data_IF_369956210542
#
_entry.id   IF_369956210542
#
_cell.length_a   1.000
_cell.length_b   1.000
_cell.length_c   1.000
_cell.angle_alpha   90.00
_cell.angle_beta   90.00
_cell.angle_gamma   90.00
#
_symmetry.space_group_name_H-M   'P 1'
#
loop_
_entity.id
_entity.type
_entity.pdbx_description
1 polymer ?
#
# COMPACT_ATOMS: atom_id res chain seq x y z
N UNK A 1 -32.34 -3.67 7.61
CA UNK A 1 -31.16 -3.72 7.06
C UNK A 1 -30.69 -2.98 6.46
N UNK A 2 -31.00 -1.09 6.76
CA UNK A 2 -30.98 -0.05 5.93
C UNK A 2 -29.54 0.58 6.61
N UNK A 3 -28.92 0.25 7.38
CA UNK A 3 -27.44 1.08 7.82
C UNK A 3 -26.37 0.72 6.98
N UNK A 4 -25.92 0.10 5.88
CA UNK A 4 -24.43 -0.30 5.18
C UNK A 4 -24.10 0.58 3.74
N UNK A 5 -25.41 1.21 3.60
CA UNK A 5 -25.41 1.93 2.28
C UNK A 5 -24.58 3.90 2.59
N UNK A 6 -25.48 4.45 3.70
CA UNK A 6 -24.83 5.55 4.28
C UNK A 6 -23.81 5.54 4.86
N UNK A 7 -23.06 4.65 5.87
CA UNK A 7 -21.82 4.63 6.29
C UNK A 7 -20.63 4.29 5.24
N UNK A 8 -21.05 3.91 4.11
CA UNK A 8 -20.06 3.48 2.93
C UNK A 8 -19.77 5.30 2.37
N UNK A 9 -20.84 6.29 2.47
CA UNK A 9 -20.89 7.23 1.41
C UNK A 9 -20.00 7.90 2.27
N UNK A 10 -20.37 7.87 3.57
CA UNK A 10 -19.45 8.92 4.85
C UNK A 10 -18.06 8.30 4.52
N UNK A 11 -17.45 7.45 4.59
CA UNK A 11 -16.58 7.07 4.17
C UNK A 11 -15.41 7.65 3.40
N UNK A 12 -15.98 7.44 2.24
CA UNK A 12 -15.62 8.01 0.93
C UNK A 12 -15.79 9.31 0.89
N UNK A 13 -16.75 10.06 1.40
CA UNK A 13 -16.83 11.38 1.43
C UNK A 13 -15.58 12.18 2.62
N UNK A 14 -15.25 11.09 3.09
CA UNK A 14 -13.87 11.97 4.21
C UNK A 14 -12.57 11.63 3.27
N UNK A 15 -12.65 10.99 2.70
CA UNK A 15 -11.51 10.28 2.09
C UNK A 15 -11.17 11.28 0.83
N UNK A 16 -12.44 11.61 0.25
CA UNK A 16 -12.74 12.80 -1.06
C UNK A 16 -11.68 14.12 -0.22
N UNK A 17 -12.60 14.68 1.37
CA UNK A 17 -12.05 16.02 1.91
C UNK A 17 -10.63 15.68 2.01
N UNK A 18 -9.68 14.60 2.25
CA UNK A 18 -8.72 14.84 2.77
C UNK A 18 -7.76 14.75 1.27
N UNK A 19 -8.29 14.02 0.03
CA UNK A 19 -7.72 14.13 -1.49
C UNK A 19 -7.81 15.73 -1.47
N UNK A 20 -8.73 16.90 -1.76
CA UNK A 20 -9.43 17.82 -1.73
C UNK A 20 -8.52 18.52 -1.14
N UNK A 21 -8.19 18.53 0.11
CA UNK A 21 -7.13 19.60 0.94
C UNK A 21 -5.87 18.92 1.06
N UNK A 22 -5.49 17.98 0.31
CA UNK A 22 -3.86 17.91 -0.45
C UNK A 22 -3.47 18.70 -1.71
N UNK A 23 -5.00 18.07 -2.34
CA UNK A 23 -4.73 18.94 -3.79
C UNK A 23 -4.64 20.45 -3.34
N UNK A 24 -5.46 21.05 -2.46
CA UNK A 24 -5.19 22.58 -2.16
C UNK A 24 -4.33 23.39 -2.15
N UNK A 25 -3.71 22.50 -0.64
CA UNK A 25 -2.76 23.02 0.17
C UNK A 25 -1.30 21.98 0.04
N UNK A 26 -0.49 22.52 -0.70
CA UNK A 26 0.96 21.29 -0.71
C UNK A 26 1.92 21.49 0.67
N UNK A 27 1.57 22.31 1.20
CA UNK A 27 2.14 22.12 2.67
C UNK A 27 1.12 20.89 3.96
N UNK A 28 0.00 21.07 3.31
CA UNK A 28 -0.59 20.39 4.39
C UNK A 28 -0.61 19.16 4.57
N UNK A 29 -0.17 18.43 6.24
CA UNK A 29 0.13 17.97 7.04
C UNK A 29 -0.94 16.89 8.04
N UNK A 30 -1.33 15.96 7.55
CA UNK A 30 -2.83 15.11 8.29
C UNK A 30 -2.29 14.35 9.57
N UNK A 31 -2.83 14.95 10.54
CA UNK A 31 -2.32 14.16 12.42
C UNK A 31 -3.63 13.54 12.87
N UNK A 32 -4.66 13.26 12.24
CA UNK A 32 -5.53 12.23 12.43
C UNK A 32 -6.33 11.65 11.25
N UNK A 33 -6.05 10.10 11.05
CA UNK A 33 -5.88 9.70 10.08
C UNK A 33 -6.72 8.33 10.55
N UNK A 34 -6.46 8.00 11.75
CA UNK A 34 -6.85 6.31 12.34
C UNK A 34 -7.59 6.47 12.69
N UNK A 35 -9.31 6.97 12.81
CA UNK A 35 -10.55 7.30 12.89
C UNK A 35 -11.13 7.00 11.64
N UNK A 36 -10.16 6.42 10.29
CA UNK A 36 -10.91 5.86 9.33
C UNK A 36 -11.12 4.42 9.61
N UNK A 37 -10.09 3.82 10.41
CA UNK A 37 -9.83 2.51 11.06
C UNK A 37 -11.22 1.84 11.76
N UNK A 38 -12.06 1.95 11.36
CA UNK A 38 -13.61 1.52 11.97
C UNK A 38 -13.85 0.83 11.57
N UNK A 39 -15.31 -0.02 12.33
CA UNK A 39 -15.90 -1.40 11.85
C UNK A 39 -16.77 -1.38 10.52
N UNK A 40 -17.10 -0.45 9.68
CA UNK A 40 -17.90 -0.34 9.02
C UNK A 40 -16.75 0.15 7.53
N UNK A 41 -15.65 1.05 7.69
CA UNK A 41 -14.84 0.33 6.61
C UNK A 41 -14.08 -0.10 6.54
N UNK A 42 -13.71 -0.79 7.89
CA UNK A 42 -13.02 -2.15 7.55
C UNK A 42 -14.20 -2.96 6.79
N UNK A 43 -15.19 -3.09 7.18
CA UNK A 43 -15.99 -4.14 6.55
C UNK A 43 -16.14 -4.31 4.93
N UNK A 44 -16.38 -2.89 4.60
CA UNK A 44 -16.14 -1.96 3.14
C UNK A 44 -15.13 -2.86 2.36
N UNK A 45 -13.89 -2.66 3.20
CA UNK A 45 -12.48 -3.65 2.71
C UNK A 45 -12.32 -4.79 2.73
N UNK A 46 -13.33 -5.47 3.58
CA UNK A 46 -13.77 -6.89 3.07
C UNK A 46 -14.83 -6.91 2.48
N UNK A 47 -15.38 -6.20 2.08
CA UNK A 47 -16.44 -6.86 0.60
C UNK A 47 -15.37 -6.60 -0.54
N UNK A 48 -14.72 -5.49 -0.47
CA UNK A 48 -13.83 -5.69 -1.72
C UNK A 48 -13.10 -5.96 -2.31
N UNK A 49 -12.31 -6.96 -1.10
CA UNK A 49 -11.04 -8.40 -0.87
C UNK A 49 -11.66 -9.43 -1.88
N UNK A 50 -10.94 -9.67 -2.52
CA UNK A 50 -11.22 -11.18 -3.99
C UNK A 50 -11.25 -12.40 -2.68
N UNK A 51 -12.18 -13.52 -2.72
CA UNK A 51 -11.98 -14.45 -1.71
C UNK A 51 -11.39 -15.73 -2.32
N UNK A 52 -10.99 -15.91 -3.59
CA UNK A 52 -10.26 -16.58 -4.42
C UNK A 52 -8.70 -16.44 -4.36
N UNK A 53 -8.42 -15.35 -3.62
CA UNK A 53 -6.85 -15.33 -3.51
C UNK A 53 -6.20 -16.09 -2.14
N UNK A 54 -5.02 -16.60 -2.25
CA UNK A 54 -4.14 -17.23 -1.79
C UNK A 54 -4.44 -16.76 -0.18
N UNK A 55 -4.36 -17.83 1.07
CA UNK A 55 -4.61 -17.83 2.41
C UNK A 55 -3.13 -17.24 3.10
N UNK A 56 -2.75 -16.36 4.08
CA UNK A 56 -2.07 -16.15 4.87
C UNK A 56 -1.38 -17.57 5.34
N UNK A 57 -0.66 -17.33 6.75
CA UNK A 57 0.12 -18.28 7.36
C UNK A 57 -1.17 -19.02 8.31
N UNK A 58 -1.81 -18.02 9.09
CA UNK A 58 -2.94 -18.58 9.78
C UNK A 58 -3.71 -19.62 8.96
N UNK A 59 -3.84 -19.67 7.71
CA UNK A 59 -4.73 -20.55 6.90
C UNK A 59 -6.44 -19.81 6.87
N UNK A 60 -6.59 -18.88 7.65
CA UNK A 60 -7.88 -18.41 7.38
C UNK A 60 -8.59 -17.67 5.72
N UNK A 61 -9.50 -18.17 5.35
CA UNK A 61 -10.31 -18.02 4.12
C UNK A 61 -10.81 -16.82 4.37
N UNK A 62 -11.27 -16.31 3.46
CA UNK A 62 -12.30 -14.78 3.48
C UNK A 62 -13.73 -15.45 4.02
N UNK A 63 -13.93 -16.77 3.73
CA UNK A 63 -15.52 -17.68 3.94
C UNK A 63 -15.18 -17.77 5.44
N UNK A 64 -14.49 -17.72 5.70
CA UNK A 64 -14.15 -18.81 7.05
C UNK A 64 -14.08 -17.10 8.78
N UNK A 65 -13.16 -16.45 7.71
CA UNK A 65 -13.45 -14.99 8.99
C UNK A 65 -14.60 -14.47 8.57
N UNK A 66 -15.71 -14.37 7.56
CA UNK A 66 -17.11 -13.72 7.21
C UNK A 66 -17.56 -14.55 7.94
N UNK A 67 -17.93 -15.51 8.65
CA UNK A 67 -18.98 -15.99 9.43
C UNK A 67 -19.06 -15.33 11.27
N UNK A 68 -18.00 -14.82 11.07
CA UNK A 68 -18.18 -13.99 12.22
C UNK A 68 -17.77 -12.55 12.19
N UNK A 69 -18.14 -12.04 10.80
CA UNK A 69 -17.10 -10.42 10.40
C UNK A 69 -17.74 -10.01 11.61
N UNK A 70 -18.68 -9.25 12.27
CA UNK A 70 -19.04 -8.56 12.90
C UNK A 70 -17.89 -8.63 14.32
N UNK A 71 -17.45 -9.35 14.88
CA UNK A 71 -17.22 -9.93 16.04
C UNK A 71 -15.84 -10.10 15.60
N UNK A 72 -15.02 -9.83 14.84
CA UNK A 72 -13.63 -10.18 14.44
C UNK A 72 -13.33 -8.76 13.79
N UNK A 73 -14.26 -8.03 13.01
CA UNK A 73 -14.11 -6.30 13.14
C UNK A 73 -14.23 -6.13 13.77
N UNK A 74 -14.87 -6.17 15.02
CA UNK A 74 -15.22 -5.31 16.25
C UNK A 74 -13.40 -5.33 17.18
N UNK A 75 -13.19 -6.82 17.34
CA UNK A 75 -12.21 -6.84 17.93
C UNK A 75 -10.89 -6.57 17.50
N UNK A 76 -10.85 -6.40 15.91
CA UNK A 76 -10.01 -5.47 15.28
C UNK A 76 -9.48 -4.20 15.93
N UNK A 77 -10.74 -3.94 15.57
CA UNK A 77 -10.96 -2.15 15.78
C UNK A 77 -10.17 -2.04 17.52
N UNK A 78 -10.99 -2.44 18.14
CA UNK A 78 -10.37 -2.39 19.82
C UNK A 78 -8.63 -2.85 19.83
N UNK A 79 -8.23 -3.85 19.38
CA UNK A 79 -6.82 -3.94 19.09
C UNK A 79 -6.11 -2.84 18.42
N UNK A 80 -6.76 -2.42 17.53
CA UNK A 80 -6.16 -1.33 16.72
C UNK A 80 -6.10 0.18 17.45
N UNK A 81 -7.06 0.12 18.40
CA UNK A 81 -7.57 1.34 19.16
C UNK A 81 -6.41 1.34 20.64
N UNK A 82 -6.28 0.28 21.36
CA UNK A 82 -5.24 -0.13 22.35
C UNK A 82 -3.87 -0.03 21.65
N UNK A 83 -3.49 -0.01 20.47
CA UNK A 83 -2.17 -0.02 19.58
C UNK A 83 -1.80 -1.49 20.48
N UNK A 84 -2.50 -2.65 20.46
CA UNK A 84 -2.08 -3.83 20.32
C UNK A 84 -1.89 -4.98 19.57
N UNK A 85 -3.08 -4.36 17.72
CA UNK A 85 -2.53 -5.05 17.15
C UNK A 85 -1.05 -4.99 16.30
N UNK A 86 -1.15 -6.18 15.77
CA UNK A 86 0.23 -7.16 15.19
C UNK A 86 0.51 -7.20 13.97
N UNK A 87 1.05 -6.52 12.92
CA UNK A 87 0.64 -7.70 11.73
C UNK A 87 1.73 -8.85 11.73
N UNK A 88 0.66 -10.34 10.89
CA UNK A 88 1.51 -11.37 11.37
C UNK A 88 2.63 -11.70 10.30
N UNK A 89 3.75 -12.10 9.96
CA UNK A 89 4.46 -12.26 9.37
C UNK A 89 3.92 -12.86 7.47
N UNK A 90 4.55 -12.43 6.46
CA UNK A 90 3.78 -12.80 5.09
C UNK A 90 4.32 -14.21 5.15
N UNK A 91 3.50 -15.01 4.65
CA UNK A 91 3.73 -16.34 3.91
C UNK A 91 4.50 -16.30 2.28
N UNK A 92 5.76 -16.40 2.09
CA UNK A 92 6.25 -16.16 1.01
C UNK A 92 6.23 -17.79 -0.22
N UNK A 93 5.91 -17.14 -1.32
CA UNK A 93 5.53 -18.11 -2.21
C UNK A 93 6.52 -17.52 -3.72
N UNK A 94 6.82 -18.57 -4.08
CA UNK A 94 7.56 -18.32 -5.30
C UNK A 94 6.93 -18.38 -6.56
N UNK A 95 6.90 -17.34 -7.55
CA UNK A 95 6.06 -17.41 -8.56
C UNK A 95 7.24 -17.36 -9.98
N UNK A 96 6.83 -17.81 -11.13
CA UNK A 96 7.77 -17.66 -12.43
C UNK A 96 7.84 -16.11 -12.77
N UNK A 97 8.31 -15.65 -13.09
CA UNK A 97 8.42 -14.40 -14.32
C UNK A 97 8.07 -14.39 -15.39
N UNK A 98 7.69 -13.66 -15.83
CA UNK A 98 6.44 -13.43 -16.94
C UNK A 98 8.11 -13.38 -18.30
N UNK A 99 7.91 -13.50 -19.30
CA UNK A 99 9.00 -13.41 -20.18
C UNK A 99 10.24 -13.72 -19.78
N UNK A 100 10.42 -14.25 -18.73
CA UNK A 100 12.26 -14.96 -18.21
C UNK A 100 12.30 -16.54 -18.01
N UNK A 101 12.37 -17.41 -18.83
CA UNK A 101 12.36 -18.80 -18.27
C UNK A 101 13.58 -18.86 -17.37
N UNK A 102 12.61 -19.44 -16.39
CA UNK A 102 13.56 -20.72 -15.50
C UNK A 102 13.97 -19.20 -14.08
N UNK A 103 13.35 -17.68 -14.22
CA UNK A 103 13.17 -17.23 -13.20
C UNK A 103 12.12 -17.01 -12.75
N UNK A 104 12.44 -16.76 -10.83
CA UNK A 104 11.83 -16.76 -9.96
C UNK A 104 11.19 -15.37 -9.59
N UNK A 105 10.20 -14.56 -8.87
CA UNK A 105 10.24 -13.48 -7.76
C UNK A 105 9.42 -14.46 -6.61
N UNK A 106 9.70 -13.88 -5.66
CA UNK A 106 8.98 -14.08 -3.84
C UNK A 106 7.93 -13.13 -4.19
N UNK A 107 6.91 -13.54 -3.75
CA UNK A 107 5.46 -12.91 -3.68
C UNK A 107 5.15 -13.27 -2.02
N UNK A 108 4.85 -12.24 -1.41
CA UNK A 108 4.24 -12.43 0.08
C UNK A 108 3.06 -12.42 0.14
N UNK A 109 2.81 -13.27 0.85
CA UNK A 109 0.63 -13.70 1.41
C UNK A 109 0.28 -13.33 2.49
N UNK A 110 0.19 -11.51 3.22
CA UNK A 110 -0.61 -11.63 3.73
C UNK A 110 -1.56 -12.55 4.66
N UNK A 111 -1.76 -12.68 5.57
CA UNK A 111 -3.17 -13.31 6.37
C UNK A 111 -4.07 -12.16 5.91
N UNK A 112 -5.51 -12.38 6.22
CA UNK A 112 -7.07 -11.64 6.04
C UNK A 112 -6.91 -10.53 6.39
N UNK A 113 -6.99 -10.69 8.18
CA UNK A 113 -7.05 -9.65 8.72
C UNK A 113 -5.88 -8.42 8.39
N UNK A 114 -4.50 -8.77 8.37
CA UNK A 114 -3.39 -7.64 7.36
C UNK A 114 -4.20 -7.18 6.89
N UNK A 115 -4.88 -7.84 5.13
CA UNK A 115 -5.01 -7.45 4.08
C UNK A 115 -5.97 -6.00 4.55
N UNK A 116 -7.45 -6.63 5.44
CA UNK A 116 -8.08 -5.48 5.63
C UNK A 116 -7.50 -4.02 5.77
N UNK A 117 -7.02 -4.43 7.15
CA UNK A 117 -5.67 -2.98 7.22
C UNK A 117 -5.14 -2.37 6.41
N UNK A 118 -4.17 -3.10 5.43
CA UNK A 118 -3.78 -2.34 4.35
C UNK A 118 -4.22 -2.17 3.19
N UNK A 119 -5.39 -2.86 2.98
CA UNK A 119 -6.77 -2.33 1.96
C UNK A 119 -7.17 -0.57 2.42
N UNK A 120 -7.41 -0.67 3.81
CA UNK A 120 -7.80 0.90 4.31
C UNK A 120 -6.50 1.80 4.61
N UNK A 121 -5.37 1.47 4.96
CA UNK A 121 -4.07 1.85 4.59
C UNK A 121 -3.63 2.73 3.35
N UNK A 122 -4.30 1.90 2.19
CA UNK A 122 -3.92 2.38 1.11
C UNK A 122 -4.71 3.30 0.39
N UNK A 123 -6.10 3.13 0.95
CA UNK A 123 -7.39 3.81 0.69
C UNK A 123 -6.86 5.30 1.71
N UNK A 124 -6.53 5.41 2.60
CA UNK A 124 -5.71 6.90 3.02
C UNK A 124 -4.60 7.13 2.41
N UNK A 125 -3.71 6.61 2.25
CA UNK A 125 -2.54 6.76 1.56
C UNK A 125 -3.01 7.25 0.46
N UNK A 126 -3.65 6.57 -0.44
CA UNK A 126 -4.27 7.81 -1.65
C UNK A 126 -4.90 8.32 -1.87
N UNK A 127 -5.79 9.21 -0.57
CA UNK A 127 -6.27 10.21 -0.54
C UNK A 127 -5.57 11.68 -0.22
N UNK A 128 -4.23 11.22 0.45
CA UNK A 128 -3.24 11.85 0.61
C UNK A 128 -2.07 12.16 -0.24
N UNK A 129 -1.69 11.32 -1.34
CA UNK A 129 -0.66 11.52 -1.96
C UNK A 129 -1.09 11.55 -3.91
N UNK A 130 -2.42 10.65 -3.61
CA UNK A 130 -2.70 10.93 -5.39
C UNK A 130 -2.29 12.35 -5.72
N UNK A 131 -3.58 13.43 -5.20
CA UNK A 131 -3.27 14.37 -5.85
C UNK A 131 -2.09 15.42 -6.19
N UNK A 132 -0.66 14.42 -5.80
CA UNK A 132 0.44 15.44 -5.70
C UNK A 132 1.60 14.54 -6.44
N UNK A 133 1.21 13.90 -7.32
CA UNK A 133 1.18 12.87 -8.20
C UNK A 133 2.00 13.44 -9.57
N UNK A 134 2.90 13.50 -10.42
CA UNK A 134 3.52 14.14 -11.70
C UNK A 134 2.34 13.35 -12.65
N UNK A 135 2.05 14.40 -13.63
CA UNK A 135 1.26 13.15 -14.38
C UNK A 135 1.83 12.56 -15.73
N UNK A 136 3.31 12.48 -15.42
CA UNK A 136 3.98 11.26 -15.97
C UNK A 136 4.52 10.36 -15.25
N UNK A 137 3.79 9.78 -13.86
CA UNK A 137 3.27 8.60 -13.15
C UNK A 137 2.04 7.93 -13.39
N UNK A 138 2.36 6.84 -13.82
CA UNK A 138 1.62 5.83 -14.21
C UNK A 138 1.66 4.47 -13.74
N UNK A 139 2.53 4.07 -12.66
CA UNK A 139 2.14 2.69 -12.03
C UNK A 139 1.34 2.94 -11.05
N UNK A 140 0.85 1.81 -10.53
CA UNK A 140 -0.10 1.30 -9.48
C UNK A 140 -1.47 2.40 -9.10
N UNK A 141 -1.56 3.66 -9.94
CA UNK A 141 -2.38 4.73 -9.47
C UNK A 141 -3.52 4.61 -10.26
N UNK A 142 -4.68 4.97 -9.52
CA UNK A 142 -6.08 4.99 -9.68
C UNK A 142 -6.31 5.30 -11.03
N UNK A 143 -6.84 4.81 -12.15
CA UNK A 143 -7.47 5.39 -13.49
C UNK A 143 -6.36 5.58 -14.37
N UNK A 144 -4.89 5.26 -14.05
CA UNK A 144 -3.84 4.89 -14.87
C UNK A 144 -3.38 3.53 -14.64
N UNK A 145 -2.50 3.52 -16.32
CA UNK A 145 -2.35 2.12 -16.72
C UNK A 145 -0.90 2.07 -17.57
N UNK A 146 0.01 0.96 -17.60
CA UNK A 146 0.98 0.70 -18.70
C UNK A 146 0.16 1.05 -19.86
N UNK A 147 -1.11 1.01 -20.49
CA UNK A 147 -1.61 1.29 -21.90
C UNK A 147 -1.43 3.10 -22.29
N UNK A 148 -1.35 3.96 -21.36
CA UNK A 148 -2.08 5.31 -20.81
C UNK A 148 -0.04 5.45 -20.93
N UNK A 149 0.76 5.25 -20.05
CA UNK A 149 1.79 5.31 -20.15
C UNK A 149 2.65 5.49 -21.57
N UNK A 150 2.46 4.21 -22.17
CA UNK A 150 2.63 3.91 -23.80
C UNK A 150 2.30 4.74 -24.68
N UNK A 151 0.97 5.13 -24.45
CA UNK A 151 0.51 6.26 -25.50
C UNK A 151 1.14 7.47 -25.09
N UNK A 152 0.96 7.87 -24.14
CA UNK A 152 1.69 8.94 -23.37
C UNK A 152 2.81 9.77 -24.37
N UNK A 153 3.65 8.39 -23.83
CA UNK A 153 5.61 8.34 -24.85
C UNK A 153 5.11 8.08 -26.60
N UNK A 154 4.37 7.75 -26.48
CA UNK A 154 4.16 7.52 -28.06
C UNK A 154 3.83 8.84 -29.19
N UNK A 155 3.04 9.96 -28.04
CA UNK A 155 2.30 11.38 -28.65
C UNK A 155 3.31 11.87 -28.38
N UNK A 156 4.57 11.53 -27.07
CA UNK A 156 5.39 12.64 -27.44
C UNK A 156 6.60 12.36 -28.27
N UNK A 157 7.39 11.05 -28.62
CA UNK A 157 7.56 10.85 -29.68
C UNK A 157 7.18 11.40 -31.07
N UNK A 158 6.05 11.52 -31.24
CA UNK A 158 5.39 11.74 -32.70
C UNK A 158 5.51 13.26 -32.88
N UNK A 159 4.75 13.68 -31.99
CA UNK A 159 4.76 15.42 -31.76
C UNK A 159 6.47 15.46 -31.66
N UNK A 160 7.16 15.42 -30.88
CA UNK A 160 8.60 16.39 -31.08
C UNK A 160 9.85 15.14 -31.81
N UNK A 161 10.71 16.19 -32.25
CA UNK A 161 11.88 15.94 -32.72
C UNK A 161 13.07 15.36 -31.21
N UNK A 162 12.88 13.75 -30.88
CA UNK A 162 13.70 13.16 -29.91
C UNK A 162 14.63 12.58 -30.58
N UNK A 163 15.70 13.08 -30.01
CA UNK A 163 17.32 12.08 -30.47
C UNK A 163 17.66 11.15 -29.76
N UNK A 164 17.08 10.82 -28.47
CA UNK A 164 17.87 10.04 -27.67
C UNK A 164 16.54 9.33 -26.60
N UNK A 165 16.24 8.59 -26.65
CA UNK A 165 15.50 7.92 -25.40
C UNK A 165 16.57 7.22 -24.04
N UNK A 166 16.26 7.41 -23.14
CA UNK A 166 16.92 6.88 -21.69
C UNK A 166 15.97 6.13 -21.02
N UNK A 167 16.21 4.80 -21.14
CA UNK A 167 15.41 4.02 -20.14
C UNK A 167 16.07 3.43 -19.09
N UNK A 168 15.71 3.88 -17.85
CA UNK A 168 16.32 3.61 -16.15
C UNK A 168 15.45 2.30 -15.64
N UNK A 169 16.01 1.56 -14.91
CA UNK A 169 15.26 0.79 -14.03
C UNK A 169 16.52 0.58 -12.47
N UNK A 170 15.86 0.28 -11.57
CA UNK A 170 16.11 0.02 -10.45
C UNK A 170 16.46 -1.41 -9.74
N UNK A 171 17.75 -1.70 -9.91
CA UNK A 171 17.65 -3.19 -9.41
C UNK A 171 17.20 -3.27 -8.04
N UNK A 172 16.57 -4.46 -8.13
CA UNK A 172 15.84 -5.45 -6.74
C UNK A 172 15.21 -3.95 -5.64
N UNK A 173 14.20 -2.96 -6.11
CA UNK A 173 14.09 -1.69 -5.62
C UNK A 173 13.45 -1.73 -4.54
N UNK A 174 12.62 -2.90 -4.46
CA UNK A 174 11.73 -3.39 -3.13
C UNK A 174 12.47 -4.23 -1.97
N UNK A 175 13.34 -4.75 -2.25
CA UNK A 175 14.54 -5.43 -1.39
C UNK A 175 15.36 -4.60 -0.76
N UNK A 176 15.49 -3.43 -1.52
CA UNK A 176 16.90 -1.97 -0.97
C UNK A 176 15.96 -1.01 -0.15
N UNK A 177 14.32 -1.20 0.03
CA UNK A 177 13.94 0.19 0.60
C UNK A 177 14.68 0.21 2.09
N UNK A 178 15.31 1.47 2.41
CA UNK A 178 15.15 1.74 3.78
C UNK A 178 14.03 2.12 4.35
N UNK A 179 13.71 1.57 5.61
CA UNK A 179 12.62 1.15 6.43
C UNK A 179 12.30 2.97 7.15
N UNK A 180 13.58 3.32 7.57
CA UNK A 180 13.57 4.37 8.51
C UNK A 180 13.46 5.54 7.45
N UNK A 181 14.58 5.39 6.67
CA UNK A 181 13.98 7.02 5.23
C UNK A 181 12.52 6.72 4.60
N UNK A 182 12.03 5.85 4.38
CA UNK A 182 10.57 5.68 4.22
C UNK A 182 9.82 6.33 5.29
N UNK A 183 9.73 6.20 6.43
CA UNK A 183 9.10 6.42 7.46
C UNK A 183 9.13 7.65 7.28
N UNK A 184 10.47 8.62 7.45
CA UNK A 184 10.64 9.98 7.41
C UNK A 184 9.80 10.94 6.43
N UNK A 185 9.93 10.08 5.46
CA UNK A 185 8.82 10.44 3.73
C UNK A 185 7.78 10.90 4.08
N UNK A 186 7.47 9.79 4.52
CA UNK A 186 6.07 9.76 4.97
C UNK A 186 5.41 10.49 6.26
N UNK A 187 6.49 11.04 7.02
CA UNK A 187 6.06 11.66 8.29
C UNK A 187 6.48 13.43 7.66
N UNK A 188 6.75 13.33 6.12
CA UNK A 188 6.51 14.88 5.86
C UNK A 188 5.14 15.29 5.59
N UNK A 189 3.91 14.48 5.67
CA UNK A 189 2.63 14.63 5.07
C UNK A 189 1.68 13.72 6.15
N UNK A 190 2.05 13.09 7.15
CA UNK A 190 1.62 12.08 7.77
C UNK A 190 2.06 12.39 9.34
N UNK A 191 0.65 13.17 9.95
CA UNK A 191 1.15 13.86 11.46
C UNK A 191 0.46 12.87 12.25
N UNK A 192 0.11 11.88 12.01
CA UNK A 192 -0.83 10.74 12.85
C UNK A 192 0.43 9.86 13.45
N UNK A 193 1.02 9.54 14.32
CA UNK A 193 1.66 8.87 14.97
C UNK A 193 1.29 7.55 15.17
N UNK A 194 0.35 7.17 15.28
CA UNK A 194 -0.62 6.04 15.43
C UNK A 194 -0.17 5.30 14.09
N UNK A 195 -0.45 5.97 13.15
CA UNK A 195 -1.09 5.59 11.20
C UNK A 195 0.65 5.18 11.17
N UNK A 196 1.82 6.46 11.49
CA UNK A 196 3.16 5.84 10.98
C UNK A 196 3.94 4.59 11.89
N UNK A 197 3.50 4.45 13.00
CA UNK A 197 3.79 3.40 13.99
C UNK A 197 3.03 1.91 13.52
N UNK A 198 2.10 1.75 12.98
CA UNK A 198 1.74 1.01 12.28
C UNK A 198 2.04 0.31 10.91
N UNK A 199 1.88 1.33 9.87
CA UNK A 199 3.22 1.31 8.93
C UNK A 199 4.58 1.37 9.10
N UNK A 200 5.77 1.15 9.90
CA UNK A 200 6.66 0.61 10.59
C UNK A 200 6.77 -0.74 11.04
N UNK A 201 5.32 -1.09 11.83
CA UNK A 201 5.30 -2.44 12.14
C UNK A 201 4.64 -3.32 11.06
N UNK A 202 4.33 -2.94 9.88
CA UNK A 202 3.87 -3.52 9.17
C UNK A 202 5.33 -3.73 7.66
N UNK A 203 6.16 -3.27 8.08
CA UNK A 203 7.51 -3.03 7.47
C UNK A 203 7.70 -4.37 7.57
N UNK A 204 8.01 -3.85 9.39
CA UNK A 204 8.77 -4.99 10.31
C UNK A 204 7.92 -6.56 10.29
N UNK A 205 7.29 -6.79 9.72
CA UNK A 205 6.08 -7.95 10.16
C UNK A 205 7.15 -9.11 9.94
N UNK A 206 7.98 -8.92 9.29
CA UNK A 206 9.08 -10.04 8.70
C UNK A 206 8.15 -11.32 7.10
N UNK A 207 9.18 -12.50 7.05
CA UNK A 207 8.71 -13.04 5.94
C UNK A 207 8.75 -13.99 6.61
N UNK A 208 7.85 -15.03 6.23
CA UNK A 208 8.18 -16.65 6.37
C UNK A 208 8.23 -17.68 5.57
N UNK A 209 9.68 -17.97 5.20
CA UNK A 209 9.81 -18.91 4.04
C UNK A 209 10.75 -19.98 4.22
N UNK A 210 10.05 -20.94 3.92
CA UNK A 210 10.35 -22.87 3.87
C UNK A 210 10.32 -22.77 5.81
N UNK A 211 9.61 -22.12 6.28
CA UNK A 211 9.38 -22.33 7.80
C UNK A 211 10.17 -21.78 8.55
N UNK A 212 11.19 -20.90 7.85
CA UNK A 212 12.30 -20.13 8.92
C UNK A 212 11.44 -18.62 8.46
N UNK A 213 11.49 -17.56 9.67
CA UNK A 213 11.52 -16.21 9.92
C UNK A 213 12.58 -15.44 9.41
N UNK A 214 12.41 -14.55 8.49
CA UNK A 214 12.94 -13.67 8.18
C UNK A 214 12.73 -12.45 8.52
N UNK A 215 13.19 -11.24 9.08
CA UNK A 215 13.59 -10.37 9.61
C UNK A 215 13.90 -9.12 9.09
N UNK A 216 13.99 -8.47 7.87
CA UNK A 216 15.05 -7.80 7.48
C UNK A 216 14.41 -5.82 8.11
N UNK A 217 15.29 -5.01 8.41
CA UNK A 217 15.35 -3.90 8.42
C UNK A 217 15.29 -2.78 7.13
N UNK A 218 15.35 -3.57 6.44
CA UNK A 218 15.28 -3.07 4.48
C UNK A 218 14.44 -4.08 3.61
N UNK A 219 13.71 -3.46 2.85
CA UNK A 219 13.04 -3.91 1.66
C UNK A 219 11.69 -4.17 2.76
N UNK A 220 10.54 -4.37 1.21
CA UNK A 220 9.45 -4.88 1.43
C UNK A 220 8.73 -5.82 0.97
N UNK A 221 7.65 -6.86 1.18
CA UNK A 221 7.22 -7.61 0.98
C UNK A 221 6.70 -7.43 -0.56
N UNK A 222 6.67 -8.19 -1.88
CA UNK A 222 6.41 -7.76 -2.64
C UNK A 222 5.11 -8.51 -2.75
N UNK A 223 3.51 -8.15 -3.61
CA UNK A 223 2.29 -8.40 -2.88
C UNK A 223 1.37 -8.16 -2.09
N UNK A 224 1.88 -7.08 -0.91
CA UNK A 224 1.24 -6.58 0.16
C UNK A 224 0.47 -5.11 -0.69
N UNK A 225 -0.80 -5.34 -0.18
CA UNK A 225 -1.71 -4.41 -1.28
C UNK A 225 -1.40 -2.69 -0.61
N UNK A 226 -0.42 -2.82 0.70
CA UNK A 226 -0.34 -1.08 1.22
C UNK A 226 1.17 -0.89 0.38
N UNK A 227 2.32 -1.86 0.02
CA UNK A 227 3.42 -1.65 -0.96
C UNK A 227 3.42 -0.64 -1.95
N UNK A 228 2.94 -0.71 -3.19
CA UNK A 228 2.83 0.47 -4.06
C UNK A 228 2.22 1.09 -3.74
N UNK A 229 1.01 2.07 -3.09
CA UNK A 229 1.27 3.49 -2.99
C UNK A 229 1.84 3.70 -1.77
N UNK A 230 2.81 3.52 -1.04
CA UNK A 230 3.46 3.84 0.09
C UNK A 230 4.64 3.98 -0.45
N UNK A 231 5.46 3.53 -1.43
CA UNK A 231 6.19 3.71 -2.41
C UNK A 231 6.17 4.63 -3.30
N UNK A 232 5.13 4.65 -4.53
CA UNK A 232 5.05 5.26 -5.92
C UNK A 232 5.25 6.41 -5.17
N UNK A 233 4.24 7.15 -4.19
CA UNK A 233 3.70 8.30 -3.58
C UNK A 233 4.73 9.03 -2.90
N UNK A 234 6.09 8.43 -3.00
CA UNK A 234 7.21 9.80 -2.22
C UNK A 234 8.13 9.72 -3.53
N UNK A 235 7.92 9.56 -4.96
CA UNK A 235 8.57 9.42 -5.98
C UNK A 235 8.32 10.56 -6.58
N UNK A 236 8.87 12.16 -6.96
CA UNK A 236 9.82 12.75 -7.83
C UNK A 236 11.00 13.07 -7.13
N UNK A 237 10.61 13.92 -6.11
CA UNK A 237 11.83 14.68 -5.68
C UNK A 237 12.75 13.96 -4.48
N UNK A 238 12.14 12.77 -3.60
CA UNK A 238 12.60 12.15 -2.41
C UNK A 238 13.31 11.14 -2.59
N UNK A 239 13.09 10.54 -3.93
CA UNK A 239 13.81 9.28 -4.29
C UNK A 239 15.33 9.03 -4.56
N UNK A 240 15.87 10.13 -5.13
CA UNK A 240 16.95 10.39 -5.29
C UNK A 240 17.79 10.16 -3.81
N UNK A 241 16.70 11.03 -2.60
CA UNK A 241 17.67 10.73 -1.40
C UNK A 241 17.83 9.22 -0.93
N UNK A 242 16.49 8.14 -1.09
CA UNK A 242 16.18 7.16 -0.38
C UNK A 242 17.48 6.41 -1.43
N UNK A 243 17.86 6.21 -2.43
CA UNK A 243 18.79 5.49 -3.35
C UNK A 243 20.09 5.83 -2.69
N UNK A 244 20.64 7.11 -3.08
CA UNK A 244 21.58 7.76 -3.06
C UNK A 244 22.23 7.48 -1.03
N UNK A 245 21.83 7.35 -0.18
CA UNK A 245 22.18 6.67 1.11
C UNK A 245 23.52 5.44 1.17
N UNK A 246 23.55 4.72 -0.20
CA UNK A 246 24.70 3.98 -0.48
C UNK A 246 25.32 3.97 -1.53
N UNK A 247 25.70 4.90 -2.42
CA UNK A 247 27.14 4.43 -3.24
C UNK A 247 28.23 4.89 -2.51
#
# INVERSE_FOLDING_TARGET
MLGSTETYLDTDTKLKRIAWLSASDPRKRFDSLMHHFNVESLAACFHELDGTKAVGIDGITKAQYGEHLAENLHDLVERMKRMAYRPLPVRQVVIPKDGQPGAMRPLGISVLEDKLVQKMMQKVLESVYEPRFLDCSYGFRPGRGCHDAIKALYQHLYHHEVAIVIDVDLANFFGTIDHELLIELLQEKIGDERLIRYLSRMFKAGVLSAGEMVVNDEGLPQGSISTPPTIEQNCPSSFHRASNARV
#
